data_IF_474820661712
#
_entry.id   IF_474820661712
#
_cell.length_a   1.000
_cell.length_b   1.000
_cell.length_c   1.000
_cell.angle_alpha   90.00
_cell.angle_beta   90.00
_cell.angle_gamma   90.00
#
_symmetry.space_group_name_H-M   'P 1'
#
loop_
_entity.id
_entity.type
_entity.pdbx_description
1 polymer ?
#
# COMPACT_ATOMS: atom_id res chain seq x y z
N UNK A 1 -23.45 -5.04 -8.16
CA UNK A 1 -22.78 -4.04 -6.88
C UNK A 1 -21.41 -4.98 -6.44
N UNK A 2 -20.69 -4.61 -6.33
CA UNK A 2 -19.23 -4.72 -6.03
C UNK A 2 -18.85 -5.57 -4.48
N UNK A 3 -18.37 -6.60 -4.67
CA UNK A 3 -17.83 -7.35 -3.75
C UNK A 3 -17.11 -7.01 -2.49
N UNK A 4 -17.26 -7.03 -1.49
CA UNK A 4 -15.80 -6.70 -0.43
C UNK A 4 -14.73 -7.22 -0.57
N UNK A 5 -14.33 -8.10 -1.41
CA UNK A 5 -13.13 -9.14 -2.30
C UNK A 5 -12.99 -7.55 -3.23
N UNK A 6 -13.52 -8.15 -4.38
CA UNK A 6 -13.19 -6.52 -4.99
C UNK A 6 -12.99 -5.44 -4.55
N UNK A 7 -13.73 -5.10 -3.72
CA UNK A 7 -13.30 -3.27 -3.02
C UNK A 7 -12.00 -3.66 -2.29
N UNK A 8 -11.62 -4.17 -1.77
CA UNK A 8 -10.45 -4.71 -1.30
C UNK A 8 -9.22 -4.54 -2.04
N UNK A 9 -9.43 -5.78 -3.13
CA UNK A 9 -8.20 -5.51 -3.87
C UNK A 9 -8.07 -4.76 -5.39
N UNK A 10 -9.19 -3.71 -5.34
CA UNK A 10 -9.09 -2.55 -6.03
C UNK A 10 -8.75 -1.52 -5.11
N UNK A 11 -9.07 -1.28 -4.09
CA UNK A 11 -8.27 -0.53 -3.08
C UNK A 11 -6.24 -0.57 -3.51
N UNK A 12 -6.29 -1.81 -2.95
CA UNK A 12 -4.68 -2.05 -2.66
C UNK A 12 -4.35 -1.68 -4.16
N UNK A 13 -4.80 -1.74 -5.40
CA UNK A 13 -4.33 -2.23 -6.66
C UNK A 13 -3.83 -0.28 -7.19
N UNK A 14 -5.24 0.35 -7.05
CA UNK A 14 -5.16 1.93 -6.77
C UNK A 14 -4.26 2.61 -6.07
N UNK A 15 -3.82 1.82 -4.97
CA UNK A 15 -3.03 2.35 -3.92
C UNK A 15 -1.55 2.48 -4.93
N UNK A 16 -1.31 0.94 -5.41
CA UNK A 16 0.30 1.20 -6.43
C UNK A 16 -0.12 2.10 -7.11
N UNK A 17 -1.03 2.16 -8.16
CA UNK A 17 -1.35 2.91 -9.62
C UNK A 17 -0.53 4.69 -9.05
N UNK A 18 -1.43 4.79 -7.51
CA UNK A 18 -1.44 6.15 -7.24
C UNK A 18 0.11 6.53 -6.80
N UNK A 19 1.00 5.29 -6.34
CA UNK A 19 2.57 6.09 -6.04
C UNK A 19 2.80 6.38 -7.72
N UNK A 20 2.57 5.19 -8.22
CA UNK A 20 3.64 5.44 -9.49
C UNK A 20 3.31 6.85 -10.50
N UNK A 21 2.33 7.25 -10.15
CA UNK A 21 1.28 8.57 -10.61
C UNK A 21 2.00 9.81 -9.87
N UNK A 22 2.46 9.55 -8.89
CA UNK A 22 1.97 10.47 -7.77
C UNK A 22 1.04 10.93 -6.96
N UNK A 23 -0.20 10.24 -7.47
CA UNK A 23 -1.72 10.45 -7.05
C UNK A 23 -2.03 10.57 -5.62
N UNK A 24 -1.03 11.02 -4.67
CA UNK A 24 -0.85 11.35 -3.46
C UNK A 24 -2.50 11.63 -2.87
N UNK A 25 -3.36 12.34 -3.66
CA UNK A 25 -4.87 12.63 -2.95
C UNK A 25 -6.09 11.40 -3.30
N UNK A 26 -5.17 10.68 -4.26
CA UNK A 26 -6.01 9.39 -4.36
C UNK A 26 -5.47 8.30 -2.99
N UNK A 27 -3.87 8.12 -3.21
CA UNK A 27 -3.14 7.44 -2.25
C UNK A 27 -3.95 7.98 -0.55
N UNK A 28 -4.03 9.24 -0.12
CA UNK A 28 -4.58 9.74 1.31
C UNK A 28 -6.12 8.68 1.30
N UNK A 29 -6.52 9.10 0.51
CA UNK A 29 -8.28 8.86 0.53
C UNK A 29 -8.79 7.14 0.87
N UNK A 30 -7.62 6.30 0.26
CA UNK A 30 -7.41 4.79 0.23
C UNK A 30 -7.30 4.49 1.90
N UNK A 31 -6.85 5.29 2.48
CA UNK A 31 -5.65 4.95 3.65
C UNK A 31 -6.82 5.20 4.99
N UNK A 32 -6.92 4.87 5.48
CA UNK A 32 -7.19 5.28 7.19
C UNK A 32 -6.49 6.43 7.54
N UNK A 33 -7.47 7.53 8.71
CA UNK A 33 -6.68 8.49 9.45
C UNK A 33 -5.45 8.21 9.97
N UNK A 34 -5.49 6.76 10.38
CA UNK A 34 -4.33 6.26 11.70
C UNK A 34 -3.41 5.50 11.00
N UNK A 35 -3.43 5.29 9.48
CA UNK A 35 -3.05 4.34 9.20
C UNK A 35 -1.04 4.55 9.18
N UNK A 36 -0.82 3.18 9.21
CA UNK A 36 0.68 2.83 9.44
C UNK A 36 1.48 2.32 8.36
N UNK A 37 2.99 2.27 8.15
CA UNK A 37 3.74 1.54 7.31
C UNK A 37 4.84 1.23 7.97
N UNK A 38 5.34 -0.08 8.38
CA UNK A 38 6.60 -0.80 8.17
C UNK A 38 6.97 -1.06 7.01
N UNK A 39 8.44 -0.36 7.21
CA UNK A 39 9.43 -0.72 5.97
C UNK A 39 10.04 -2.05 6.39
N UNK A 40 10.99 -2.54 5.55
CA UNK A 40 11.80 -3.89 5.62
C UNK A 40 12.86 -3.34 6.50
N UNK A 41 13.61 -2.37 7.10
CA UNK A 41 14.33 -2.33 7.66
C UNK A 41 13.12 -2.40 8.97
N UNK A 42 12.10 -2.61 9.74
CA UNK A 42 11.16 -2.38 10.62
C UNK A 42 11.42 -0.99 11.27
N UNK A 43 11.76 -0.25 10.66
CA UNK A 43 10.81 1.38 10.95
C UNK A 43 9.75 1.63 10.27
N UNK A 44 9.01 2.08 11.37
CA UNK A 44 7.28 2.14 11.28
C UNK A 44 7.09 3.50 10.74
N UNK A 45 6.03 4.41 9.75
CA UNK A 45 6.22 5.44 9.59
C UNK A 45 4.39 5.96 10.00
N UNK A 46 3.94 7.08 10.03
CA UNK A 46 3.05 7.41 9.96
C UNK A 46 2.18 7.84 8.48
N UNK A 47 1.05 7.38 8.04
CA UNK A 47 0.08 8.16 6.94
C UNK A 47 0.94 9.64 6.51
N UNK A 48 1.46 10.41 7.24
CA UNK A 48 1.79 11.87 7.23
C UNK A 48 3.08 11.80 6.73
N UNK A 49 3.98 11.12 7.52
CA UNK A 49 5.60 10.98 7.19
C UNK A 49 5.46 10.04 5.66
N UNK A 50 4.89 9.24 5.64
CA UNK A 50 5.40 8.23 4.23
C UNK A 50 4.98 9.60 3.34
N UNK A 51 3.39 10.12 3.27
CA UNK A 51 3.34 10.86 2.36
C UNK A 51 4.14 12.10 1.72
N UNK A 52 4.70 12.30 3.30
CA UNK A 52 5.32 13.55 2.56
C UNK A 52 6.75 13.30 2.14
N UNK A 53 7.17 12.18 2.54
CA UNK A 53 8.68 11.53 1.89
C UNK A 53 8.45 11.00 0.37
N UNK A 54 6.81 10.70 0.20
CA UNK A 54 6.98 10.27 -1.24
C UNK A 54 6.73 11.71 -2.04
N UNK A 55 6.21 12.36 -1.51
CA UNK A 55 6.07 14.20 -1.87
C UNK A 55 6.94 14.97 -2.19
N UNK A 56 8.07 14.79 -1.38
CA UNK A 56 9.60 15.74 -1.47
C UNK A 56 10.31 14.72 -2.23
N UNK A 57 10.04 13.70 -3.10
CA UNK A 57 10.58 12.34 -4.20
C UNK A 57 12.18 12.03 -3.17
N UNK A 58 12.03 11.76 -2.17
CA UNK A 58 12.67 11.07 -1.13
C UNK A 58 12.65 9.28 -1.35
N UNK A 59 11.47 9.90 -1.84
CA UNK A 59 11.17 7.74 -2.20
C UNK A 59 10.48 7.77 -3.51
N UNK A 60 10.18 7.28 -4.65
CA UNK A 60 9.82 7.14 -5.97
C UNK A 60 9.83 6.21 -6.95
N UNK A 61 8.52 5.61 -6.89
CA UNK A 61 7.88 4.25 -7.46
C UNK A 61 8.11 4.42 -9.29
N UNK A 62 8.52 3.78 -9.62
CA UNK A 62 8.46 3.85 -11.01
C UNK A 62 7.34 2.39 -11.72
N UNK A 63 7.77 1.46 -11.06
CA UNK A 63 6.50 0.46 -11.68
C UNK A 63 6.02 -0.43 -10.53
N UNK A 64 5.04 -1.59 -10.41
CA UNK A 64 5.11 -2.59 -9.58
C UNK A 64 4.97 -3.95 -10.46
N UNK A 65 5.47 -4.68 -10.60
CA UNK A 65 4.83 -5.94 -11.19
C UNK A 65 4.12 -6.64 -9.82
N UNK A 66 2.67 -7.64 -10.46
CA UNK A 66 2.03 -8.13 -9.70
C UNK A 66 2.60 -9.48 -9.96
N UNK A 67 2.69 -10.48 -8.76
CA UNK A 67 3.09 -11.80 -9.00
C UNK A 67 1.61 -12.64 -8.29
N UNK A 68 1.26 -12.47 -7.18
CA UNK A 68 -0.17 -13.42 -6.20
C UNK A 68 -0.61 -11.79 -5.45
N UNK A 69 -2.04 -12.28 -5.14
CA UNK A 69 -2.90 -11.76 -4.26
C UNK A 69 -3.97 -12.54 -3.06
N UNK A 70 -3.52 -12.06 -2.35
CA UNK A 70 -4.38 -13.30 -1.55
C UNK A 70 -5.67 -12.37 0.23
N UNK A 71 -6.48 -12.78 0.11
CA UNK A 71 -7.55 -11.91 0.47
C UNK A 71 -8.26 -13.19 1.46
N UNK A 72 -8.20 -12.42 3.17
CA UNK A 72 -9.13 -13.19 3.70
C UNK A 72 -9.72 -12.41 4.86
N UNK A 73 -11.05 -12.20 4.21
CA UNK A 73 -12.25 -11.26 5.17
C UNK A 73 -12.60 -11.74 5.98
N UNK A 74 -12.87 -11.29 7.43
CA UNK A 74 -13.50 -10.94 8.41
C UNK A 74 -14.07 -10.16 9.09
N UNK A 75 -15.81 -9.93 8.96
CA UNK A 75 -16.55 -9.03 8.92
C UNK A 75 -16.24 -7.85 8.58
N UNK A 76 -16.00 -6.62 8.79
CA UNK A 76 -15.51 -5.57 8.96
C UNK A 76 -13.76 -5.48 8.89
N UNK A 77 -13.27 -6.28 8.97
CA UNK A 77 -11.70 -6.62 8.97
C UNK A 77 -11.03 -7.51 7.84
N UNK A 78 -10.22 -7.34 6.78
CA UNK A 78 -9.66 -8.28 6.38
C UNK A 78 -7.84 -8.12 6.13
N UNK A 79 -7.27 -8.91 5.71
CA UNK A 79 -6.19 -8.82 5.64
C UNK A 79 -5.46 -9.91 4.44
N UNK A 80 -5.20 -8.44 3.33
CA UNK A 80 -3.78 -8.93 2.23
C UNK A 80 -2.65 -9.03 2.42
N UNK A 81 -2.21 -10.70 1.78
CA UNK A 81 -1.16 -10.32 1.11
C UNK A 81 -0.83 -10.09 -0.38
N UNK A 82 -0.42 -9.41 -0.57
CA UNK A 82 0.62 -8.83 -2.29
C UNK A 82 1.89 -9.15 -2.29
N UNK A 83 2.06 -10.03 -3.49
CA UNK A 83 3.55 -10.32 -3.89
C UNK A 83 3.85 -9.20 -5.05
N UNK A 84 4.49 -8.51 -5.04
CA UNK A 84 5.40 -7.28 -6.22
C UNK A 84 6.49 -7.64 -6.43
N UNK A 85 7.34 -7.08 -7.46
CA UNK A 85 8.29 -6.94 -8.04
C UNK A 85 7.74 -4.90 -8.23
N UNK A 86 8.74 -4.40 -7.17
CA UNK A 86 8.59 -3.19 -7.05
C UNK A 86 10.15 -2.21 -7.59
N UNK A 87 9.60 -1.55 -8.53
CA UNK A 87 11.22 -0.31 -9.13
C UNK A 87 11.05 0.59 -8.82
N UNK A 88 12.53 1.31 -7.63
CA UNK A 88 12.06 2.71 -7.07
C UNK A 88 13.45 3.49 -7.07
N UNK A 89 13.08 4.79 -6.46
CA UNK A 89 14.60 5.08 -6.41
C UNK A 89 14.14 5.79 -5.04
N UNK A 90 15.58 5.57 -4.12
CA UNK A 90 14.96 6.11 -2.54
C UNK A 90 16.33 6.69 -2.30
N UNK A 91 15.99 8.17 -1.84
CA UNK A 91 17.27 9.02 -1.63
C UNK A 91 18.13 9.02 -2.56
N UNK A 92 17.50 9.09 -4.27
CA UNK A 92 18.67 9.06 -5.24
C UNK A 92 19.06 7.79 -5.74
N UNK A 93 19.11 6.59 -5.25
CA UNK A 93 19.07 5.54 -5.37
C UNK A 93 18.15 4.31 -5.96
N UNK A 94 18.81 4.25 -6.73
CA UNK A 94 17.53 3.31 -7.99
C UNK A 94 17.77 1.64 -7.37
N UNK A 95 16.68 0.87 -6.94
CA UNK A 95 16.79 -0.52 -6.80
C UNK A 95 15.35 -1.04 -7.34
N UNK A 96 15.41 -2.28 -7.70
CA UNK A 96 14.35 -3.43 -7.63
C UNK A 96 14.26 -4.16 -6.55
N UNK A 97 13.04 -4.23 -5.78
CA UNK A 97 13.01 -5.37 -4.71
C UNK A 97 11.89 -5.98 -4.76
N UNK A 98 12.02 -7.50 -4.79
CA UNK A 98 10.63 -8.13 -4.49
C UNK A 98 10.25 -7.97 -2.87
N UNK A 99 8.89 -7.72 -3.23
CA UNK A 99 8.44 -7.69 -1.81
C UNK A 99 6.99 -9.05 -1.82
N UNK A 100 6.89 -9.02 -0.43
CA UNK A 100 5.86 -8.61 0.46
C UNK A 100 4.83 -7.88 0.78
N UNK A 101 3.65 -7.18 0.37
CA UNK A 101 2.94 -6.34 1.32
C UNK A 101 1.76 -6.67 1.89
N UNK A 102 1.83 -7.22 3.20
CA UNK A 102 0.88 -7.33 3.83
C UNK A 102 -0.04 -6.44 4.63
N UNK A 103 -0.89 -6.34 4.09
CA UNK A 103 -2.13 -5.11 4.51
C UNK A 103 -3.32 -5.37 5.31
N UNK A 104 -3.46 -4.76 6.43
CA UNK A 104 -4.81 -5.20 6.70
C UNK A 104 -6.18 -3.58 6.68
N UNK A 105 -7.12 -4.11 6.67
CA UNK A 105 -8.18 -3.40 6.10
C UNK A 105 -9.10 -3.28 6.85
N UNK A 106 -9.86 -1.78 7.03
CA UNK A 106 -10.91 -1.75 8.27
C UNK A 106 -11.88 -1.37 7.32
N UNK A 107 -13.42 -1.46 7.07
CA UNK A 107 -14.72 -1.31 6.80
C UNK A 107 -15.54 -0.07 7.29
N UNK A 108 -15.77 0.76 6.82
CA UNK A 108 -16.28 1.87 7.78
C UNK A 108 -17.51 2.71 6.65
N UNK A 109 -18.42 2.73 7.35
CA UNK A 109 -19.43 3.24 6.33
C UNK A 109 -19.86 3.09 4.60
N UNK A 110 -19.61 1.61 4.90
CA UNK A 110 -19.55 0.51 3.67
C UNK A 110 -18.50 0.79 2.55
N UNK A 111 -17.03 1.62 3.14
CA UNK A 111 -15.87 1.34 2.59
C UNK A 111 -15.16 0.83 3.40
N UNK A 112 -13.87 0.32 2.08
CA UNK A 112 -12.71 -0.68 2.73
C UNK A 112 -11.43 0.29 2.69
N UNK A 113 -10.70 0.71 3.61
CA UNK A 113 -10.21 1.64 3.55
C UNK A 113 -8.21 0.56 4.48
N UNK A 114 -7.32 1.14 3.71
CA UNK A 114 -6.17 0.04 4.84
C UNK A 114 -5.82 1.06 6.01
N UNK A 115 -5.48 0.57 6.70
CA UNK A 115 -5.05 1.00 8.26
C UNK A 115 -3.55 0.41 8.54
N UNK A 116 -3.30 -0.41 8.16
CA UNK A 116 -1.63 -0.54 7.89
C UNK A 116 -1.16 -1.76 7.06
N UNK A 117 -0.13 -1.42 6.76
CA UNK A 117 1.34 -1.98 5.46
C UNK A 117 2.26 -2.63 6.49
N UNK A 118 2.52 -3.67 5.99
CA UNK A 118 4.20 -4.47 6.50
C UNK A 118 4.80 -4.62 5.12
N UNK A 119 5.74 -4.61 5.37
CA UNK A 119 6.65 -5.02 3.82
C UNK A 119 8.25 -5.58 4.11
N UNK A 120 7.75 -7.04 3.42
CA UNK A 120 9.10 -7.75 4.11
C UNK A 120 9.72 -7.83 2.49
N UNK A 121 11.03 -8.58 2.33
CA UNK A 121 11.40 -9.01 1.00
C UNK A 121 11.35 -10.64 0.72
N UNK A 122 11.40 -11.44 -0.39
CA UNK A 122 11.69 -12.75 -0.39
C UNK A 122 12.63 -13.11 -1.23
#
# INVERSE_FOLDING_TARGET
MQTDREAIEENYRSQLHALVDKDFTTLDGLLTAGFTRTHINGHTQTKQEWINQLKHDQLVYHSFEFHDTKIKIDGTTANLVGKVTSDATLYGEHRVWQLHIRQTFLKSGGRWQASRSIVTQW
#
